data_IF_497036969384
#
_entry.id   IF_497036969384
#
_cell.length_a   1.000
_cell.length_b   1.000
_cell.length_c   1.000
_cell.angle_alpha   90.00
_cell.angle_beta   90.00
_cell.angle_gamma   90.00
#
_symmetry.space_group_name_H-M   'P 1'
#
loop_
_entity.id
_entity.type
_entity.pdbx_description
1 polymer ?
#
# COMPACT_ATOMS: atom_id res chain seq x y z
N UNK A 1 -154.74 10.04 48.90
CA UNK A 1 -155.41 11.20 48.95
C UNK A 1 -154.58 12.37 48.78
N UNK A 2 -154.19 12.96 47.23
CA UNK A 2 -153.76 13.86 46.47
C UNK A 2 -154.46 14.97 46.74
N UNK A 3 -152.87 16.37 46.86
CA UNK A 3 -153.54 17.89 46.99
C UNK A 3 -151.96 18.23 46.18
N UNK A 4 -152.25 19.78 46.07
CA UNK A 4 -151.44 20.17 45.35
C UNK A 4 -150.67 21.33 46.37
N UNK A 5 -151.58 22.62 47.29
CA UNK A 5 -151.21 23.33 48.04
C UNK A 5 -150.10 24.83 47.38
N UNK A 6 -149.44 24.31 46.42
CA UNK A 6 -148.81 25.24 45.75
C UNK A 6 -147.30 25.63 45.84
N UNK A 7 -147.43 25.84 47.13
CA UNK A 7 -146.21 26.79 48.04
C UNK A 7 -146.67 28.29 47.29
N UNK A 8 -146.43 29.30 47.75
CA UNK A 8 -146.36 30.88 47.48
C UNK A 8 -145.14 31.76 47.28
N UNK A 9 -145.46 32.73 46.60
CA UNK A 9 -143.88 33.33 46.24
C UNK A 9 -142.89 33.44 48.02
N UNK A 10 -143.09 33.83 48.68
CA UNK A 10 -142.68 34.08 50.15
C UNK A 10 -141.64 32.86 50.51
N UNK A 11 -142.74 31.44 50.47
CA UNK A 11 -141.84 30.35 50.68
C UNK A 11 -141.30 30.21 49.88
N UNK A 12 -141.17 30.11 48.16
CA UNK A 12 -139.78 30.13 46.96
C UNK A 12 -139.04 30.92 47.95
N UNK A 13 -138.52 32.54 47.80
CA UNK A 13 -138.02 33.09 48.18
C UNK A 13 -136.81 32.47 49.45
N UNK A 14 -137.62 32.06 50.53
CA UNK A 14 -136.65 31.60 51.77
C UNK A 14 -135.37 30.33 51.35
N UNK A 15 -136.22 29.18 50.14
CA UNK A 15 -135.75 27.71 49.69
C UNK A 15 -134.19 28.71 48.58
N UNK A 16 -134.75 29.54 47.94
CA UNK A 16 -133.58 30.22 47.26
C UNK A 16 -132.66 31.22 48.07
N UNK A 17 -132.88 31.79 49.14
CA UNK A 17 -131.51 32.38 49.70
C UNK A 17 -131.10 31.37 50.53
N UNK A 18 -131.56 30.27 51.05
CA UNK A 18 -130.73 29.53 51.44
C UNK A 18 -129.62 28.48 50.73
N UNK A 19 -130.45 28.44 49.48
CA UNK A 19 -129.70 27.41 48.44
C UNK A 19 -128.68 28.55 48.09
N UNK A 20 -128.32 29.62 47.93
CA UNK A 20 -127.78 30.83 47.26
C UNK A 20 -126.01 31.04 48.39
N UNK A 21 -126.98 30.72 49.80
CA UNK A 21 -125.78 30.80 51.19
C UNK A 21 -125.10 28.82 51.13
N UNK A 22 -125.78 28.28 50.49
CA UNK A 22 -124.78 27.24 50.95
C UNK A 22 -124.29 26.57 49.82
N UNK A 23 -124.35 27.36 48.23
CA UNK A 23 -123.67 27.58 47.05
C UNK A 23 -122.37 28.75 47.17
N UNK A 24 -122.62 29.28 47.85
CA UNK A 24 -121.56 30.24 48.43
C UNK A 24 -120.27 29.65 49.37
N UNK A 25 -120.95 29.04 50.57
CA UNK A 25 -120.14 28.29 51.07
C UNK A 25 -119.20 27.23 50.80
N UNK A 26 -120.34 26.53 49.67
CA UNK A 26 -119.98 25.29 48.64
C UNK A 26 -118.68 25.78 47.93
N UNK A 27 -118.66 26.78 47.28
CA UNK A 27 -118.16 27.78 46.35
C UNK A 27 -116.73 28.32 46.81
N UNK A 28 -116.54 28.57 48.38
CA UNK A 28 -115.45 29.20 48.96
C UNK A 28 -114.92 27.74 49.12
N UNK A 29 -115.36 26.76 49.76
CA UNK A 29 -114.69 25.54 49.88
C UNK A 29 -114.37 24.67 48.68
N UNK A 30 -114.70 24.67 47.48
CA UNK A 30 -114.06 24.81 45.85
C UNK A 30 -112.89 25.80 46.12
N UNK A 31 -112.73 26.61 46.14
CA UNK A 31 -111.62 27.83 46.13
C UNK A 31 -110.55 27.32 46.94
N UNK A 32 -111.24 26.74 47.86
CA UNK A 32 -109.87 26.59 48.71
C UNK A 32 -109.32 25.03 48.60
N UNK A 33 -109.92 24.41 48.03
CA UNK A 33 -109.41 23.03 47.99
C UNK A 33 -108.57 23.01 46.27
N UNK A 34 -109.53 23.68 45.57
CA UNK A 34 -108.51 24.16 44.83
C UNK A 34 -106.75 25.14 45.00
N UNK A 35 -106.99 25.61 45.39
CA UNK A 35 -105.95 26.84 45.98
C UNK A 35 -104.89 25.47 46.86
N UNK A 36 -105.39 24.71 47.55
CA UNK A 36 -104.35 23.79 48.46
C UNK A 36 -103.77 22.91 47.16
N UNK A 37 -104.75 22.46 46.33
CA UNK A 37 -104.76 21.34 45.31
C UNK A 37 -103.09 22.41 44.31
N UNK A 38 -103.50 23.76 44.37
CA UNK A 38 -102.37 24.34 43.56
C UNK A 38 -101.10 24.34 44.43
N UNK A 39 -101.38 25.03 45.59
CA UNK A 39 -100.25 24.74 46.30
C UNK A 39 -99.41 23.47 46.63
N UNK A 40 -100.00 22.29 46.96
CA UNK A 40 -99.57 21.17 47.01
C UNK A 40 -98.54 20.54 45.29
N UNK A 41 -99.09 21.13 44.26
CA UNK A 41 -98.28 21.05 43.16
C UNK A 41 -97.22 21.73 43.50
N UNK A 42 -97.44 22.94 43.57
CA UNK A 42 -96.37 24.00 43.64
C UNK A 42 -95.23 23.19 44.50
N UNK A 43 -95.32 22.73 45.82
CA UNK A 43 -94.74 22.31 46.70
C UNK A 43 -94.03 21.02 46.57
N UNK A 44 -94.78 20.04 45.63
CA UNK A 44 -94.08 18.54 44.28
C UNK A 44 -93.20 19.27 43.83
N UNK A 45 -93.46 20.48 42.85
CA UNK A 45 -92.37 20.91 41.93
C UNK A 45 -91.26 21.69 42.38
N UNK A 46 -91.02 22.25 43.75
CA UNK A 46 -90.29 22.80 44.68
C UNK A 46 -89.18 21.43 44.94
N UNK A 47 -89.82 20.36 45.21
CA UNK A 47 -89.43 19.74 45.74
C UNK A 47 -88.32 18.85 44.24
N UNK A 48 -89.01 18.77 43.69
CA UNK A 48 -88.55 18.49 41.71
C UNK A 48 -87.46 19.20 41.57
N UNK A 49 -87.43 20.72 41.87
CA UNK A 49 -86.70 21.32 41.18
C UNK A 49 -84.70 21.31 42.30
N UNK A 50 -85.58 21.26 44.01
CA UNK A 50 -84.03 20.49 44.97
C UNK A 50 -83.57 19.25 44.13
N UNK A 51 -84.34 18.21 44.02
CA UNK A 51 -83.83 16.86 43.36
C UNK A 51 -82.90 17.72 42.49
N UNK A 52 -83.52 18.39 41.54
CA UNK A 52 -82.51 18.80 40.13
C UNK A 52 -81.46 19.46 40.63
N UNK A 53 -81.27 20.21 41.31
CA UNK A 53 -80.56 20.93 41.92
C UNK A 53 -79.52 20.55 42.42
N UNK A 54 -79.48 19.42 43.49
CA UNK A 54 -79.03 18.08 44.28
C UNK A 54 -78.14 17.57 43.11
N UNK A 55 -79.19 16.80 41.91
CA UNK A 55 -78.05 16.26 40.81
C UNK A 55 -77.39 16.83 40.18
N UNK A 56 -77.77 18.08 39.60
CA UNK A 56 -76.97 18.85 38.87
C UNK A 56 -75.63 19.62 39.76
N UNK A 57 -75.70 19.90 41.07
CA UNK A 57 -74.18 20.33 41.45
C UNK A 57 -73.35 18.81 41.33
N UNK A 58 -74.30 17.84 42.05
CA UNK A 58 -73.46 16.32 41.89
C UNK A 58 -72.98 15.92 40.73
N UNK A 59 -73.46 16.17 39.53
CA UNK A 59 -72.89 16.34 38.34
C UNK A 59 -71.90 17.38 38.09
N UNK A 60 -72.00 18.73 38.18
CA UNK A 60 -70.59 19.33 38.05
C UNK A 60 -69.54 19.11 39.19
N UNK A 61 -69.76 18.21 40.47
CA UNK A 61 -68.44 17.71 40.87
C UNK A 61 -67.91 16.59 40.55
N UNK A 62 -68.73 15.93 39.68
CA UNK A 62 -68.26 14.62 39.17
C UNK A 62 -67.58 14.89 37.80
N UNK A 63 -67.92 16.18 37.26
CA UNK A 63 -67.43 16.41 35.97
C UNK A 63 -66.19 16.97 36.32
N UNK A 64 -66.19 18.06 37.20
CA UNK A 64 -65.18 18.49 38.02
C UNK A 64 -63.80 17.28 38.51
N UNK A 65 -64.16 16.50 39.12
CA UNK A 65 -63.28 15.24 39.55
C UNK A 65 -62.70 14.88 38.23
N UNK A 66 -63.35 14.47 36.97
CA UNK A 66 -63.26 13.57 36.10
C UNK A 66 -62.34 14.57 35.15
N UNK A 67 -61.79 16.06 35.49
CA UNK A 67 -61.66 17.15 34.68
C UNK A 67 -60.07 16.93 35.50
N UNK A 68 -60.45 17.17 36.88
CA UNK A 68 -58.85 16.78 37.34
C UNK A 68 -57.86 15.80 37.30
N UNK A 69 -58.75 14.30 37.59
CA UNK A 69 -58.27 12.66 36.94
C UNK A 69 -57.65 13.01 35.96
N UNK A 70 -57.94 13.83 34.57
CA UNK A 70 -57.64 13.49 33.26
C UNK A 70 -56.15 14.76 33.37
N UNK A 71 -56.14 15.52 34.09
CA UNK A 71 -55.32 16.53 34.09
C UNK A 71 -54.10 15.36 34.95
N UNK A 72 -54.46 15.44 36.08
CA UNK A 72 -53.38 14.00 36.97
C UNK A 72 -52.71 13.33 36.13
N UNK A 73 -53.77 12.81 35.25
CA UNK A 73 -53.50 11.32 34.14
C UNK A 73 -52.47 11.88 33.08
N UNK A 74 -53.28 13.30 32.42
CA UNK A 74 -52.14 13.43 31.05
C UNK A 74 -50.33 13.87 31.96
N UNK A 75 -50.09 14.90 33.10
CA UNK A 75 -49.09 14.98 33.45
C UNK A 75 -48.22 13.85 34.13
N UNK A 76 -48.84 12.99 34.66
CA UNK A 76 -48.80 11.54 34.58
C UNK A 76 -47.36 10.79 33.45
N UNK A 77 -48.19 11.20 32.46
CA UNK A 77 -47.88 10.43 31.04
C UNK A 77 -46.57 11.41 30.45
N UNK A 78 -47.18 13.02 30.57
CA UNK A 78 -45.92 13.65 30.41
C UNK A 78 -44.79 13.50 31.16
N UNK A 79 -44.63 13.20 32.43
CA UNK A 79 -43.58 13.19 33.42
C UNK A 79 -42.75 11.68 32.94
N UNK A 80 -43.62 10.56 32.67
CA UNK A 80 -43.32 9.39 32.15
C UNK A 80 -42.56 9.43 30.91
N UNK A 81 -43.29 9.94 29.77
CA UNK A 81 -42.71 10.70 28.29
C UNK A 81 -41.57 10.90 28.46
N UNK A 82 -41.36 11.95 29.40
CA UNK A 82 -39.90 12.60 29.67
C UNK A 82 -38.68 11.99 29.85
N UNK A 83 -39.15 11.04 30.95
CA UNK A 83 -38.09 9.97 31.38
C UNK A 83 -37.99 9.34 30.80
N UNK A 84 -38.95 8.70 29.72
CA UNK A 84 -38.32 7.43 28.80
C UNK A 84 -37.28 8.38 27.52
N UNK A 85 -37.97 9.40 26.93
CA UNK A 85 -37.47 10.69 26.13
C UNK A 85 -35.61 10.40 27.00
N UNK A 86 -35.35 11.02 28.32
CA UNK A 86 -34.06 11.37 28.20
C UNK A 86 -33.42 9.61 28.56
N UNK A 87 -34.11 9.19 28.56
CA UNK A 87 -32.99 7.59 28.58
C UNK A 87 -33.19 7.18 27.26
N UNK A 88 -33.88 7.06 26.22
CA UNK A 88 -33.47 7.11 25.21
C UNK A 88 -32.50 7.71 24.58
N UNK A 89 -32.56 9.37 25.07
CA UNK A 89 -31.81 9.95 23.95
C UNK A 89 -30.13 9.76 24.82
N UNK A 90 -30.19 9.55 26.66
CA UNK A 90 -28.68 8.91 27.20
C UNK A 90 -28.57 7.61 26.36
N UNK A 91 -29.11 6.41 25.94
CA UNK A 91 -28.73 5.48 25.35
C UNK A 91 -28.17 5.69 23.59
N UNK A 92 -28.85 6.28 23.22
CA UNK A 92 -28.55 7.54 21.72
C UNK A 92 -27.21 7.97 21.88
N UNK A 93 -27.08 8.63 22.72
CA UNK A 93 -25.39 9.01 22.59
C UNK A 93 -24.17 8.39 23.03
N UNK A 94 -24.79 7.21 24.13
CA UNK A 94 -23.77 6.37 24.34
C UNK A 94 -23.31 5.18 23.27
N UNK A 95 -24.17 4.74 22.20
CA UNK A 95 -24.47 4.34 21.09
C UNK A 95 -23.46 5.19 19.92
N UNK A 96 -24.02 5.99 20.05
CA UNK A 96 -23.09 7.24 19.09
C UNK A 96 -21.68 7.27 19.91
N UNK A 97 -21.57 7.61 21.02
CA UNK A 97 -19.94 7.24 21.43
C UNK A 97 -19.04 6.09 21.43
N UNK A 98 -19.79 5.01 21.43
CA UNK A 98 -19.48 3.34 21.10
C UNK A 98 -18.94 3.73 19.73
N UNK A 99 -19.97 3.88 19.14
CA UNK A 99 -19.75 3.80 16.96
C UNK A 99 -18.64 4.79 16.79
N UNK A 100 -18.64 6.11 17.32
CA UNK A 100 -17.24 7.00 16.98
C UNK A 100 -15.84 6.47 17.29
N UNK A 101 -16.12 5.53 18.58
CA UNK A 101 -14.73 4.70 19.45
C UNK A 101 -14.06 3.75 17.82
N UNK A 102 -15.66 2.85 17.75
CA UNK A 102 -15.51 1.72 17.06
C UNK A 102 -14.66 2.59 15.60
N UNK A 103 -15.59 3.14 14.67
CA UNK A 103 -14.70 3.95 13.84
C UNK A 103 -13.35 4.48 13.73
N UNK A 104 -13.14 4.98 14.83
CA UNK A 104 -11.63 5.40 15.23
C UNK A 104 -10.70 4.67 15.58
N UNK A 105 -11.15 3.25 16.12
CA UNK A 105 -10.43 2.11 15.92
C UNK A 105 -9.97 1.20 14.33
N UNK A 106 -10.84 1.68 14.05
CA UNK A 106 -11.22 0.90 12.52
C UNK A 106 -10.27 1.23 11.46
N UNK A 107 -10.53 2.87 11.87
CA UNK A 107 -9.80 3.84 11.00
C UNK A 107 -8.14 4.29 11.53
N UNK A 108 -7.84 3.48 12.89
CA UNK A 108 -6.36 3.34 13.11
C UNK A 108 -5.60 1.83 12.48
N UNK A 109 -6.74 0.55 12.67
CA UNK A 109 -6.32 -0.60 12.16
C UNK A 109 -6.12 -0.49 10.60
N UNK A 110 -6.86 0.65 10.26
CA UNK A 110 -6.34 0.46 8.46
C UNK A 110 -5.18 0.95 8.22
N UNK A 111 -5.47 2.75 8.90
CA UNK A 111 -4.07 3.48 8.48
C UNK A 111 -2.63 2.55 8.95
N UNK A 112 -2.78 1.76 10.00
CA UNK A 112 -1.82 0.72 10.59
C UNK A 112 -1.82 -0.40 9.21
N UNK A 113 -2.55 -0.70 8.93
CA UNK A 113 -2.17 -1.98 7.71
C UNK A 113 -1.71 -1.07 6.74
N UNK A 114 -2.57 0.15 5.99
CA UNK A 114 -2.04 0.28 4.70
C UNK A 114 -0.71 1.14 5.05
N UNK A 115 -0.06 1.50 5.87
CA UNK A 115 1.38 2.19 6.45
C UNK A 115 2.03 0.71 6.37
N UNK A 116 2.12 -0.26 7.29
CA UNK A 116 2.90 -1.82 6.91
C UNK A 116 3.49 -1.86 5.53
N UNK A 117 4.60 -2.21 5.63
CA UNK A 117 5.62 -1.92 4.27
C UNK A 117 5.82 -3.82 4.14
N UNK A 118 5.11 -4.72 5.37
CA UNK A 118 4.82 -5.96 5.18
C UNK A 118 3.73 -6.59 4.86
N UNK A 119 2.91 -5.68 4.85
CA UNK A 119 1.51 -6.33 4.40
C UNK A 119 1.54 -5.86 2.99
N UNK A 120 1.82 -4.77 2.53
CA UNK A 120 2.30 -4.40 0.97
C UNK A 120 3.11 -5.41 0.52
N UNK A 121 4.32 -6.01 1.02
CA UNK A 121 5.11 -6.83 0.38
C UNK A 121 4.53 -8.22 0.62
N UNK A 122 3.69 -9.11 1.16
CA UNK A 122 2.53 -9.83 0.92
C UNK A 122 1.94 -9.81 -0.14
N UNK A 123 0.69 -8.37 -0.21
CA UNK A 123 0.32 -8.41 -1.20
C UNK A 123 0.92 -8.55 -2.00
N UNK A 124 1.69 -7.85 -2.45
CA UNK A 124 2.87 -8.25 -4.11
C UNK A 124 3.38 -9.22 -4.18
N UNK A 125 3.53 -10.14 -3.44
CA UNK A 125 3.73 -12.10 -3.41
C UNK A 125 2.17 -12.76 -3.77
N UNK A 126 1.33 -11.94 -3.52
CA UNK A 126 0.71 -12.50 -3.90
C UNK A 126 -0.33 -12.51 -5.11
N UNK A 127 -0.47 -11.01 -5.76
CA UNK A 127 -0.48 -10.87 -6.98
C UNK A 127 0.28 -11.50 -7.90
N UNK A 128 1.66 -11.31 -7.75
CA UNK A 128 2.75 -12.47 -8.45
C UNK A 128 2.36 -13.67 -8.28
N UNK A 129 1.92 -14.24 -7.38
CA UNK A 129 1.60 -15.92 -7.15
C UNK A 129 -0.18 -15.97 -7.83
N UNK A 130 -0.73 -14.92 -8.09
CA UNK A 130 -1.95 -15.01 -9.11
C UNK A 130 -1.64 -15.05 -10.26
N UNK A 131 -0.58 -14.18 -10.53
CA UNK A 131 -0.29 -14.03 -12.25
C UNK A 131 0.72 -15.38 -12.86
N UNK A 132 1.25 -15.92 -11.90
CA UNK A 132 1.87 -17.53 -11.76
C UNK A 132 0.71 -18.61 -12.16
N UNK A 133 -0.28 -18.45 -11.29
CA UNK A 133 -1.18 -19.52 -11.58
C UNK A 133 -2.04 -19.21 -12.96
N UNK A 134 -2.23 -18.21 -12.98
CA UNK A 134 -2.87 -17.45 -14.56
C UNK A 134 -1.91 -18.18 -15.78
N UNK A 135 -0.89 -18.11 -15.81
CA UNK A 135 0.50 -18.32 -16.61
C UNK A 135 0.11 -19.97 -16.51
N UNK A 136 0.39 -20.43 -15.22
CA UNK A 136 -0.02 -21.88 -15.51
C UNK A 136 -1.12 -22.27 -16.08
N UNK A 137 -2.45 -21.72 -16.17
CA UNK A 137 -3.24 -21.68 -16.94
C UNK A 137 -3.01 -21.69 -18.28
N UNK A 138 -3.03 -20.88 -18.36
CA UNK A 138 -2.31 -20.15 -20.24
C UNK A 138 -1.46 -21.13 -20.64
N UNK A 139 -0.24 -21.18 -19.99
CA UNK A 139 0.65 -22.70 -20.48
C UNK A 139 -0.46 -24.36 -21.11
N UNK A 140 -1.27 -24.35 -20.01
CA UNK A 140 -2.04 -25.95 -20.19
C UNK A 140 -2.88 -25.65 -21.44
N UNK A 141 -3.77 -24.46 -21.17
CA UNK A 141 -4.72 -23.84 -22.54
C UNK A 141 -3.76 -24.11 -23.76
N UNK A 142 -2.68 -23.58 -23.72
CA UNK A 142 -1.45 -23.37 -25.13
C UNK A 142 -1.26 -25.19 -25.22
N UNK A 143 -0.91 -25.71 -24.19
CA UNK A 143 -0.61 -27.18 -24.20
C UNK A 143 -1.92 -28.18 -25.38
N UNK A 144 -2.98 -27.95 -24.64
CA UNK A 144 -3.82 -28.68 -25.06
C UNK A 144 -4.88 -28.10 -26.69
N UNK A 145 -4.81 -26.55 -26.76
CA UNK A 145 -5.00 -26.42 -28.53
C UNK A 145 -4.04 -26.96 -29.34
N UNK A 146 -2.78 -27.09 -28.86
CA UNK A 146 -1.53 -27.40 -29.37
C UNK A 146 -1.84 -29.00 -30.11
N UNK A 147 -2.34 -29.39 -28.93
CA UNK A 147 -2.30 -31.23 -29.04
C UNK A 147 -3.28 -31.39 -30.14
N UNK A 148 -4.60 -30.48 -30.10
CA UNK A 148 -5.84 -30.08 -30.82
C UNK A 148 -5.14 -30.23 -32.05
N UNK A 149 -4.16 -28.60 -32.20
CA UNK A 149 -4.05 -29.04 -33.99
C UNK A 149 -3.01 -30.07 -34.33
N UNK A 150 -2.23 -31.06 -33.72
CA UNK A 150 -1.32 -31.36 -33.89
C UNK A 150 -2.20 -33.35 -34.22
N UNK A 151 -3.61 -33.16 -33.31
CA UNK A 151 -4.86 -34.12 -34.23
C UNK A 151 -4.89 -33.82 -35.23
N UNK A 152 -5.76 -32.80 -35.74
CA UNK A 152 -6.09 -32.15 -36.95
C UNK A 152 -5.08 -32.36 -38.28
N UNK A 153 -4.16 -31.98 -37.61
CA UNK A 153 -2.87 -32.34 -38.84
C UNK A 153 -2.81 -33.47 -39.12
N UNK A 154 -2.54 -34.33 -37.80
CA UNK A 154 -2.40 -35.71 -38.42
C UNK A 154 -3.81 -36.06 -39.35
N UNK A 155 -4.87 -36.20 -38.98
CA UNK A 155 -5.92 -36.13 -39.46
C UNK A 155 -6.19 -35.92 -41.02
N UNK A 156 -5.36 -34.73 -41.52
CA UNK A 156 -5.32 -34.00 -42.58
C UNK A 156 -4.30 -34.81 -43.28
N UNK A 157 -3.38 -35.18 -43.00
CA UNK A 157 -2.33 -35.97 -43.37
C UNK A 157 -2.56 -37.59 -43.42
N UNK A 158 -3.38 -37.96 -42.74
CA UNK A 158 -3.93 -39.43 -42.79
C UNK A 158 -4.91 -39.55 -44.44
N UNK A 159 -5.67 -38.43 -44.26
CA UNK A 159 -6.88 -38.25 -45.63
C UNK A 159 -6.12 -37.55 -46.77
N UNK A 160 -4.86 -37.06 -46.74
CA UNK A 160 -3.86 -37.02 -48.13
C UNK A 160 -3.58 -37.96 -48.74
N UNK A 161 -2.70 -38.85 -47.29
CA UNK A 161 -2.15 -40.02 -47.93
C UNK A 161 -3.38 -41.03 -48.39
N UNK A 162 -4.34 -40.89 -48.14
CA UNK A 162 -5.47 -41.99 -48.32
C UNK A 162 -5.83 -41.58 -50.17
N UNK A 163 -6.11 -39.87 -49.80
CA UNK A 163 -6.41 -39.77 -51.34
C UNK A 163 -5.64 -40.33 -52.29
N UNK A 164 -4.08 -40.11 -51.83
CA UNK A 164 -2.72 -40.52 -52.67
C UNK A 164 -3.10 -41.74 -52.92
N UNK A 165 -3.09 -42.52 -52.22
CA UNK A 165 -3.44 -43.55 -52.58
C UNK A 165 -4.28 -44.40 -53.33
N UNK A 166 -5.33 -43.79 -53.28
CA UNK A 166 -6.26 -44.18 -54.12
C UNK A 166 -6.61 -43.64 -55.44
N UNK A 167 -5.59 -42.26 -55.79
CA UNK A 167 -5.49 -41.70 -57.03
C UNK A 167 -4.37 -42.18 -57.54
N UNK A 168 -3.19 -43.10 -56.92
CA UNK A 168 -2.09 -44.06 -57.99
C UNK A 168 -3.05 -45.52 -58.05
N UNK A 169 -3.74 -45.74 -57.24
CA UNK A 169 -5.03 -47.32 -57.89
C UNK A 169 -5.99 -47.02 -58.98
N UNK A 170 -6.29 -45.31 -58.69
CA UNK A 170 -6.60 -44.99 -60.06
C UNK A 170 -6.25 -45.17 -61.09
N UNK A 171 -4.96 -44.75 -61.22
CA UNK A 171 -3.70 -44.71 -61.89
C UNK A 171 -3.61 -45.90 -62.36
N UNK A 172 -3.19 -46.93 -61.85
CA UNK A 172 -3.24 -48.13 -62.23
C UNK A 172 -4.08 -48.62 -62.77
N UNK A 173 -4.95 -48.71 -62.27
CA UNK A 173 -6.55 -48.87 -62.89
C UNK A 173 -6.94 -48.90 -63.86
N UNK A 174 -6.82 -47.27 -64.31
CA UNK A 174 -6.47 -46.67 -66.02
C UNK A 174 -5.42 -47.09 -66.71
N UNK A 175 -4.44 -47.23 -66.27
CA UNK A 175 -3.05 -48.08 -66.74
C UNK A 175 -3.71 -49.82 -67.78
N UNK A 176 -4.01 -50.12 -66.65
CA UNK A 176 -4.26 -51.50 -67.00
C UNK A 176 -5.41 -51.43 -68.21
N UNK A 177 -6.85 -50.65 -67.82
CA UNK A 177 -7.61 -50.56 -68.99
C UNK A 177 -7.19 -50.45 -70.36
N UNK A 178 -6.15 -49.30 -70.47
CA UNK A 178 -5.33 -49.13 -71.83
C UNK A 178 -4.87 -50.35 -72.36
N UNK A 179 -3.90 -50.71 -71.66
CA UNK A 179 -3.67 -52.18 -71.92
C UNK A 179 -4.22 -53.14 -72.38
N UNK A 180 -5.70 -53.24 -71.62
CA UNK A 180 -6.94 -54.24 -71.78
C UNK A 180 -7.67 -53.71 -73.61
N UNK A 181 -7.77 -52.55 -73.82
CA UNK A 181 -8.06 -51.74 -74.94
C UNK A 181 -6.71 -52.15 -76.17
N UNK A 182 -5.77 -52.17 -75.91
CA UNK A 182 -4.74 -52.64 -76.52
C UNK A 182 -4.53 -53.32 -76.80
N UNK A 183 -4.57 -54.51 -76.24
CA UNK A 183 -4.98 -55.67 -76.34
C UNK A 183 -5.83 -56.43 -77.24
N UNK A 184 -7.35 -55.42 -77.04
CA UNK A 184 -8.51 -55.94 -77.94
C UNK A 184 -7.93 -55.37 -79.28
N UNK A 185 -7.73 -54.15 -79.40
CA UNK A 185 -7.32 -53.27 -80.62
C UNK A 185 -5.70 -54.47 -81.77
N UNK A 186 -5.03 -54.83 -80.84
CA UNK A 186 -4.19 -56.03 -81.34
C UNK A 186 -5.31 -57.24 -82.11
N UNK A 187 -5.88 -58.10 -81.11
CA UNK A 187 -6.46 -58.81 -81.67
C UNK A 187 -7.49 -58.86 -82.86
N UNK A 188 -8.12 -57.48 -83.01
CA UNK A 188 -8.77 -57.11 -84.26
C UNK A 188 -8.14 -57.37 -85.42
N UNK A 189 -6.94 -56.17 -84.84
CA UNK A 189 -6.24 -56.25 -86.23
C UNK A 189 -5.66 -57.69 -86.52
N UNK A 190 -5.24 -58.12 -85.42
CA UNK A 190 -4.90 -59.55 -85.77
C UNK A 190 -6.22 -60.70 -86.53
N UNK A 191 -7.18 -60.42 -86.65
CA UNK A 191 -8.43 -60.77 -87.26
C UNK A 191 -8.52 -60.50 -88.45
N UNK A 192 -8.26 -59.05 -88.75
CA UNK A 192 -8.54 -57.86 -89.94
C UNK A 192 -7.29 -58.95 -90.98
N UNK A 193 -6.21 -59.21 -90.38
CA UNK A 193 -5.21 -59.77 -91.27
C UNK A 193 -5.40 -61.52 -91.78
N UNK A 194 -6.23 -62.22 -90.87
CA UNK A 194 -6.28 -63.49 -91.30
C UNK A 194 -7.57 -63.60 -92.09
N UNK A 195 -8.78 -62.41 -91.60
CA UNK A 195 -9.43 -62.17 -92.84
C UNK A 195 -9.17 -61.81 -94.29
N UNK A 196 -8.14 -60.87 -94.38
CA UNK A 196 -7.46 -60.71 -95.36
C UNK A 196 -6.37 -61.82 -96.01
N UNK A 197 -6.09 -62.85 -95.36
CA UNK A 197 -5.70 -63.55 -96.22
C UNK A 197 -6.39 -64.84 -96.64
N UNK A 198 -7.54 -64.90 -96.32
CA UNK A 198 -8.47 -65.76 -96.59
C UNK A 198 -9.13 -65.25 -98.03
N UNK A 199 -8.97 -63.69 -97.63
CA UNK A 199 -9.41 -63.09 -99.14
C UNK A 199 -8.44 -63.20 -100.07
N UNK A 200 -6.89 -63.59 -99.64
CA UNK A 200 -5.98 -63.73 -100.65
C UNK A 200 -6.30 -64.94 -101.13
N UNK A 201 -6.54 -66.20 -100.55
CA UNK A 201 -6.72 -67.60 -100.69
C UNK A 201 -7.85 -67.44 -101.73
N UNK A 202 -8.79 -67.07 -101.32
CA UNK A 202 -10.14 -66.91 -102.45
C UNK A 202 -9.59 -66.33 -103.62
N UNK A 203 -9.23 -65.00 -103.64
CA UNK A 203 -8.43 -64.55 -104.47
C UNK A 203 -7.40 -65.14 -105.94
N UNK A 204 -6.73 -66.45 -104.71
CA UNK A 204 -5.90 -67.51 -105.35
C UNK A 204 -6.61 -67.99 -106.04
N UNK A 205 -7.65 -69.17 -105.30
CA UNK A 205 -8.40 -70.05 -105.87
C UNK A 205 -9.17 -69.49 -107.28
N UNK A 206 -10.18 -68.09 -107.55
CA UNK A 206 -10.26 -67.18 -108.30
C UNK A 206 -9.02 -67.31 -109.65
N UNK A 207 -8.04 -66.46 -109.28
CA UNK A 207 -6.86 -66.62 -110.19
C UNK A 207 -6.15 -67.98 -110.93
N UNK A 208 -6.04 -68.85 -110.21
CA UNK A 208 -6.14 -70.29 -110.26
C UNK A 208 -7.28 -71.03 -111.54
N UNK A 209 -8.51 -70.81 -111.23
CA UNK A 209 -9.59 -70.51 -112.42
C UNK A 209 -9.72 -69.81 -113.25
N UNK A 210 -9.31 -68.61 -113.59
CA UNK A 210 -8.84 -67.70 -114.28
C UNK A 210 -7.85 -68.19 -115.06
N UNK A 211 -6.72 -68.38 -114.39
CA UNK A 211 -5.51 -69.09 -115.42
C UNK A 211 -5.83 -70.66 -115.85
N UNK A 212 -6.85 -70.92 -115.58
CA UNK A 212 -7.44 -72.30 -116.50
C UNK A 212 -7.81 -71.89 -117.82
N UNK A 213 -8.89 -70.85 -116.97
CA UNK A 213 -9.22 -70.01 -118.55
C UNK A 213 -8.54 -69.48 -119.66
N UNK A 214 -7.32 -69.01 -118.90
CA UNK A 214 -6.46 -68.79 -119.70
C UNK A 214 -5.55 -69.79 -120.54
N UNK A 215 -5.43 -70.73 -120.05
CA UNK A 215 -4.59 -72.01 -120.51
C UNK A 215 -5.27 -72.15 -121.42
N UNK A 216 -6.80 -72.50 -121.78
CA UNK A 216 -7.67 -73.15 -122.56
C UNK A 216 -7.83 -71.73 -123.62
N UNK A 217 -7.70 -70.94 -123.24
CA UNK A 217 -6.97 -69.58 -124.31
C UNK A 217 -6.27 -69.78 -125.02
N UNK A 218 -4.68 -70.11 -124.94
CA UNK A 218 -3.88 -70.02 -124.67
C UNK A 218 -3.26 -71.89 -125.58
N UNK A 219 -3.93 -72.37 -125.24
CA UNK A 219 -4.61 -73.65 -126.12
C UNK A 219 -4.84 -73.33 -127.85
N UNK A 220 -5.97 -72.74 -127.53
CA UNK A 220 -6.63 -71.75 -128.99
C UNK A 220 -5.17 -71.17 -129.36
N UNK A 221 -4.88 -70.18 -128.51
CA UNK A 221 -3.26 -69.28 -129.38
C UNK A 221 -2.20 -70.16 -129.95
N UNK A 222 -1.78 -70.84 -128.84
CA UNK A 222 -1.04 -71.99 -129.95
C UNK A 222 -1.20 -72.60 -130.79
N UNK A 223 -2.49 -72.71 -131.46
CA UNK A 223 -2.64 -73.19 -132.54
C UNK A 223 -3.03 -72.46 -133.42
N UNK A 224 -3.28 -70.71 -133.52
CA UNK A 224 -3.42 -69.61 -134.20
C UNK A 224 -1.66 -69.23 -134.66
N UNK A 225 -0.98 -69.00 -133.29
CA UNK A 225 0.78 -68.76 -133.04
C UNK A 225 1.23 -69.83 -134.25
N UNK A 226 1.30 -70.89 -134.40
CA UNK A 226 1.89 -72.06 -134.98
C UNK A 226 1.73 -71.58 -136.32
N UNK A 227 0.70 -71.10 -137.02
CA UNK A 227 0.41 -70.32 -137.76
C UNK A 227 0.71 -68.98 -138.37
N UNK A 228 1.51 -68.42 -137.07
CA UNK A 228 2.12 -66.85 -137.24
C UNK A 228 3.83 -67.22 -136.76
N UNK A 229 4.55 -67.99 -136.33
CA UNK A 229 5.81 -68.45 -135.81
C UNK A 229 6.39 -68.49 -136.95
N UNK A 230 5.87 -69.48 -137.79
CA UNK A 230 6.32 -69.72 -139.39
C UNK A 230 6.66 -67.86 -140.29
N UNK A 231 5.99 -67.04 -140.01
CA UNK A 231 6.59 -65.58 -140.42
C UNK A 231 7.41 -64.82 -139.74
N UNK A 232 7.88 -65.19 -138.62
CA UNK A 232 8.28 -64.16 -137.93
C UNK A 232 10.32 -64.57 -137.59
N UNK A 233 10.68 -65.89 -137.62
CA UNK A 233 12.24 -66.34 -137.40
C UNK A 233 12.80 -65.38 -138.44
N UNK A 234 12.62 -64.37 -139.13
CA UNK A 234 13.22 -63.43 -140.11
C UNK A 234 13.84 -62.64 -139.61
N UNK A 235 14.04 -62.09 -138.97
CA UNK A 235 14.27 -60.97 -138.32
C UNK A 235 15.53 -60.44 -137.48
N UNK A 236 16.06 -61.09 -136.61
CA UNK A 236 16.45 -60.79 -135.28
C UNK A 236 18.07 -60.58 -134.79
N UNK A 237 18.57 -61.21 -135.51
CA UNK A 237 20.02 -61.54 -134.96
C UNK A 237 21.28 -60.37 -134.75
N UNK A 238 20.38 -59.16 -134.43
CA UNK A 238 21.76 -57.54 -134.22
C UNK A 238 22.89 -57.56 -132.90
N UNK A 239 22.24 -56.89 -131.85
CA UNK A 239 22.69 -55.94 -131.27
C UNK A 239 22.45 -56.31 -129.21
N UNK A 240 23.82 -56.29 -129.25
CA UNK A 240 23.96 -56.73 -127.73
C UNK A 240 25.20 -55.99 -127.14
N UNK A 241 26.15 -55.04 -126.67
CA UNK A 241 27.51 -54.53 -126.03
C UNK A 241 27.91 -53.52 -125.36
N UNK A 242 27.18 -52.92 -124.54
CA UNK A 242 27.57 -50.95 -124.23
C UNK A 242 27.79 -50.58 -123.00
N UNK A 243 28.16 -51.47 -121.57
CA UNK A 243 28.03 -51.26 -120.22
C UNK A 243 28.27 -50.82 -119.18
N UNK A 244 29.98 -50.73 -118.43
CA UNK A 244 29.83 -51.40 -116.94
C UNK A 244 30.71 -50.35 -116.27
N UNK A 245 31.48 -49.01 -116.90
CA UNK A 245 32.60 -48.53 -115.44
C UNK A 245 32.43 -48.30 -113.82
N UNK A 246 31.14 -47.85 -113.98
CA UNK A 246 30.99 -46.77 -112.47
C UNK A 246 31.23 -47.29 -110.66
N UNK A 247 32.16 -47.26 -110.19
CA UNK A 247 32.57 -47.76 -109.07
C UNK A 247 33.02 -46.93 -107.73
N UNK A 248 33.92 -45.73 -107.91
CA UNK A 248 35.21 -45.83 -107.22
C UNK A 248 35.75 -44.53 -105.97
N UNK A 249 34.73 -44.16 -104.78
CA UNK A 249 35.14 -43.36 -103.73
C UNK A 249 34.66 -43.38 -102.71
N UNK A 250 34.80 -43.08 -101.19
CA UNK A 250 33.88 -43.21 -99.60
C UNK A 250 34.49 -42.99 -98.62
N UNK A 251 35.58 -42.68 -98.25
CA UNK A 251 36.07 -42.96 -96.88
C UNK A 251 36.78 -41.63 -95.45
N UNK A 252 36.48 -40.75 -95.49
CA UNK A 252 37.12 -39.62 -95.00
C UNK A 252 36.76 -38.43 -93.33
N UNK A 253 35.82 -38.91 -93.00
CA UNK A 253 34.77 -37.64 -92.50
C UNK A 253 34.94 -38.05 -90.52
N UNK A 254 35.55 -38.51 -89.92
CA UNK A 254 35.64 -38.97 -88.71
C UNK A 254 36.31 -38.73 -87.16
N UNK A 255 37.05 -37.99 -87.24
CA UNK A 255 37.75 -37.54 -86.29
C UNK A 255 37.79 -36.12 -85.18
N UNK A 256 36.44 -35.10 -85.04
CA UNK A 256 37.07 -33.87 -84.76
C UNK A 256 36.60 -33.61 -83.12
N UNK A 257 35.72 -34.67 -82.42
CA UNK A 257 34.78 -34.03 -81.30
C UNK A 257 34.91 -33.52 -79.30
N UNK A 258 36.49 -33.98 -78.97
CA UNK A 258 36.27 -34.36 -77.95
C UNK A 258 37.29 -33.60 -77.08
N UNK A 259 37.22 -31.97 -77.37
CA UNK A 259 37.85 -31.19 -76.54
C UNK A 259 37.29 -30.10 -75.16
N UNK A 260 35.92 -29.96 -75.26
CA UNK A 260 35.67 -28.94 -74.52
C UNK A 260 35.15 -28.95 -73.07
N UNK A 261 35.39 -29.86 -71.93
CA UNK A 261 34.50 -29.80 -71.03
C UNK A 261 35.44 -29.74 -69.91
N UNK A 262 36.78 -28.98 -69.57
CA UNK A 262 37.89 -28.86 -68.68
C UNK A 262 37.61 -27.75 -67.43
N UNK A 263 36.78 -26.53 -67.65
CA UNK A 263 36.93 -25.14 -67.83
C UNK A 263 36.19 -24.28 -66.28
N UNK A 264 35.21 -24.85 -65.58
CA UNK A 264 34.46 -24.15 -64.87
C UNK A 264 34.44 -24.22 -63.36
N UNK A 265 35.27 -25.27 -62.70
CA UNK A 265 34.92 -25.17 -61.39
C UNK A 265 36.38 -24.10 -60.50
N UNK A 266 36.42 -23.61 -60.65
CA UNK A 266 37.63 -22.57 -60.10
C UNK A 266 37.30 -21.27 -59.28
N UNK A 267 35.84 -21.41 -59.03
CA UNK A 267 35.42 -19.69 -58.39
C UNK A 267 34.52 -19.46 -57.45
N UNK A 268 34.80 -20.36 -56.64
CA UNK A 268 33.60 -20.65 -55.22
C UNK A 268 34.04 -20.38 -54.19
N UNK A 269 35.40 -19.81 -53.58
CA UNK A 269 36.48 -20.74 -52.65
C UNK A 269 37.61 -19.31 -51.78
N UNK A 270 36.97 -17.94 -51.95
CA UNK A 270 38.18 -16.76 -51.50
C UNK A 270 37.38 -15.48 -50.76
N UNK A 271 35.99 -15.73 -50.31
CA UNK A 271 35.44 -14.61 -49.52
C UNK A 271 35.31 -14.87 -48.02
N UNK A 272 35.40 -16.07 -48.04
CA UNK A 272 34.83 -16.41 -46.40
C UNK A 272 35.84 -16.13 -44.79
N UNK A 273 37.16 -15.29 -45.23
CA UNK A 273 38.02 -14.87 -44.19
C UNK A 273 38.72 -13.53 -43.98
N UNK A 274 37.63 -12.57 -44.38
CA UNK A 274 37.26 -11.32 -43.94
C UNK A 274 36.71 -10.66 -42.14
N UNK A 275 36.40 -11.06 -42.03
CA UNK A 275 35.29 -10.99 -40.59
C UNK A 275 35.44 -11.43 -39.27
N UNK A 276 36.30 -12.01 -38.98
CA UNK A 276 36.33 -12.76 -37.36
C UNK A 276 37.66 -12.40 -37.05
N UNK A 277 38.60 -11.53 -37.57
CA UNK A 277 39.62 -10.83 -36.79
C UNK A 277 40.15 -9.68 -36.43
N UNK A 278 39.13 -8.60 -35.87
CA UNK A 278 39.10 -7.17 -34.96
C UNK A 278 38.21 -6.91 -34.32
N UNK A 279 37.83 -7.88 -33.56
CA UNK A 279 37.16 -7.66 -32.25
C UNK A 279 37.56 -7.12 -30.67
N UNK A 280 39.25 -8.10 -30.26
CA UNK A 280 39.24 -8.60 -29.10
C UNK A 280 40.21 -7.44 -29.10
N UNK A 281 40.83 -6.24 -29.36
CA UNK A 281 41.84 -5.70 -28.80
C UNK A 281 42.03 -4.49 -27.94
N UNK A 282 40.29 -3.87 -27.74
CA UNK A 282 40.22 -2.68 -26.81
C UNK A 282 39.51 -2.34 -25.77
N UNK A 283 39.62 -3.86 -24.77
CA UNK A 283 38.67 -3.96 -23.59
C UNK A 283 39.35 -3.90 -22.45
N UNK A 284 40.89 -3.88 -22.45
CA UNK A 284 41.58 -4.83 -20.99
C UNK A 284 43.02 -3.24 -21.15
N UNK A 285 42.96 -2.25 -21.75
CA UNK A 285 43.90 -1.53 -20.99
C UNK A 285 43.64 0.41 -20.78
N UNK A 286 42.80 0.60 -20.21
CA UNK A 286 42.30 1.62 -19.67
C UNK A 286 42.50 1.84 -18.00
N UNK A 287 42.54 0.86 -17.57
CA UNK A 287 42.07 0.55 -15.81
C UNK A 287 43.03 0.87 -15.42
N UNK A 288 44.41 1.39 -15.71
CA UNK A 288 45.71 1.10 -15.10
C UNK A 288 46.64 2.71 -14.67
N UNK A 289 45.79 3.62 -15.18
CA UNK A 289 45.80 5.07 -15.14
C UNK A 289 45.12 6.15 -14.23
N UNK A 290 44.41 5.48 -13.34
CA UNK A 290 44.03 6.58 -12.30
C UNK A 290 44.16 6.23 -10.84
N UNK A 291 45.76 5.95 -10.18
CA UNK A 291 46.08 5.25 -9.11
C UNK A 291 47.73 5.74 -8.76
N UNK A 292 47.90 6.72 -9.18
CA UNK A 292 49.12 7.21 -9.52
C UNK A 292 49.44 9.21 -9.26
N UNK A 293 48.29 9.46 -8.91
CA UNK A 293 48.92 11.15 -8.66
C UNK A 293 48.41 11.65 -7.30
N UNK A 294 48.20 10.27 -6.11
CA UNK A 294 48.22 10.33 -4.92
C UNK A 294 48.99 10.95 -4.21
N UNK A 295 50.45 11.78 -4.85
CA UNK A 295 51.87 11.83 -4.47
C UNK A 295 51.74 13.53 -4.58
N UNK A 296 50.80 14.00 -4.16
CA UNK A 296 50.50 15.58 -4.50
C UNK A 296 50.43 15.89 -2.66
N UNK A 297 51.26 15.32 -1.72
CA UNK A 297 50.74 15.95 -0.19
C UNK A 297 52.21 16.26 0.59
N UNK A 298 53.39 16.10 -0.20
CA UNK A 298 54.45 16.45 0.14
C UNK A 298 55.42 17.81 0.09
N UNK A 299 54.44 18.62 -0.04
CA UNK A 299 54.86 20.26 -0.30
C UNK A 299 54.52 21.53 0.53
N UNK A 300 54.35 20.54 2.46
CA UNK A 300 54.21 21.41 3.02
C UNK A 300 54.84 21.50 4.81
N UNK A 301 55.68 20.41 4.79
CA UNK A 301 56.04 20.05 5.81
C UNK A 301 57.46 20.55 5.98
N UNK A 302 58.45 21.50 4.94
CA UNK A 302 59.85 22.06 5.27
C UNK A 302 59.78 23.28 5.60
N UNK A 303 58.69 24.27 5.91
CA UNK A 303 58.30 25.97 5.83
C UNK A 303 58.53 26.18 7.59
N UNK A 304 58.02 25.03 8.49
CA UNK A 304 58.16 25.37 9.78
C UNK A 304 59.20 25.37 10.33
N UNK A 305 60.38 25.28 10.11
CA UNK A 305 61.32 24.22 11.48
C UNK A 305 62.40 25.81 11.40
N UNK A 306 62.18 26.81 10.38
CA UNK A 306 63.03 27.63 10.64
C UNK A 306 63.11 29.06 11.07
N UNK A 307 62.19 29.33 11.62
CA UNK A 307 61.66 30.40 12.84
C UNK A 307 61.75 30.70 14.26
N UNK A 308 62.51 29.51 14.75
CA UNK A 308 62.53 29.27 16.03
C UNK A 308 64.32 30.07 16.67
N UNK A 309 64.83 30.14 16.26
CA UNK A 309 66.46 30.06 16.29
C UNK A 309 67.09 31.24 16.98
N UNK A 310 66.37 32.85 16.26
CA UNK A 310 67.18 33.66 16.43
C UNK A 310 67.15 34.66 17.68
N UNK A 311 65.65 34.10 18.44
CA UNK A 311 65.38 35.28 20.00
C UNK A 311 66.28 35.00 21.20
N UNK A 312 67.25 34.08 21.09
CA UNK A 312 67.66 33.71 22.92
C UNK A 312 68.90 34.70 23.39
N UNK A 313 69.78 35.08 22.19
CA UNK A 313 71.45 35.59 22.37
C UNK A 313 71.09 37.43 23.27
N UNK A 314 70.29 38.08 23.36
CA UNK A 314 70.11 39.37 23.67
C UNK A 314 70.47 39.55 25.06
N UNK A 315 70.68 39.00 26.17
CA UNK A 315 70.07 38.58 27.84
C UNK A 315 71.31 39.06 28.39
N UNK A 316 72.76 39.19 28.13
CA UNK A 316 74.25 38.92 28.87
C UNK A 316 74.70 39.77 29.26
N UNK A 317 74.34 40.93 29.46
CA UNK A 317 75.49 42.57 29.20
C UNK A 317 75.29 43.45 30.30
N UNK A 318 75.04 43.41 31.30
CA UNK A 318 74.30 44.39 32.48
C UNK A 318 75.10 44.87 33.57
N UNK A 319 75.65 43.67 34.73
CA UNK A 319 76.08 43.93 35.93
C UNK A 319 77.04 43.76 36.84
N UNK A 320 77.62 45.12 36.80
CA UNK A 320 79.02 45.34 37.51
C UNK A 320 79.80 46.60 37.30
N UNK A 321 79.41 47.31 38.38
CA UNK A 321 80.23 48.76 38.54
C UNK A 321 80.06 49.50 39.83
N UNK A 322 80.34 49.42 41.03
CA UNK A 322 79.21 49.86 42.05
C UNK A 322 79.95 50.23 43.82
N UNK A 323 81.28 50.00 44.12
CA UNK A 323 81.94 49.86 45.78
C UNK A 323 82.18 50.36 46.59
N UNK A 324 82.82 51.98 46.21
CA UNK A 324 84.20 51.62 46.78
C UNK A 324 84.15 53.26 48.60
N UNK A 325 83.90 54.59 48.26
CA UNK A 325 84.23 55.73 48.68
C UNK A 325 84.98 55.63 50.46
N UNK A 326 84.13 55.21 51.29
CA UNK A 326 83.63 55.68 52.77
C UNK A 326 84.88 55.89 54.04
N UNK A 327 85.56 56.49 54.21
CA UNK A 327 86.35 56.40 55.57
C UNK A 327 86.34 58.02 56.33
N UNK A 328 87.53 58.62 56.68
CA UNK A 328 88.39 58.47 57.62
C UNK A 328 87.99 59.77 58.93
N UNK A 329 87.26 60.93 58.53
CA UNK A 329 87.84 62.20 59.55
C UNK A 329 87.14 61.89 60.91
N UNK A 330 87.87 62.77 61.93
CA UNK A 330 87.23 62.73 63.39
C UNK A 330 87.65 63.85 64.66
N UNK A 331 89.19 63.99 64.43
CA UNK A 331 89.83 63.95 65.46
C UNK A 331 89.77 64.92 66.81
N UNK A 332 90.83 66.12 66.51
CA UNK A 332 90.79 67.04 67.29
C UNK A 332 90.23 67.35 68.81
N UNK A 333 88.86 66.93 69.60
CA UNK A 333 88.33 67.37 70.63
C UNK A 333 88.71 67.50 71.94
N UNK A 334 89.76 67.58 72.44
CA UNK A 334 90.20 67.16 73.88
C UNK A 334 90.20 67.77 74.68
N UNK A 335 91.12 68.97 74.72
CA UNK A 335 91.56 69.64 75.76
C UNK A 335 90.52 70.84 77.13
N UNK A 336 89.52 71.88 76.08
CA UNK A 336 88.70 72.78 76.69
C UNK A 336 87.68 72.00 78.19
N UNK A 337 88.06 70.59 77.90
CA UNK A 337 87.16 70.23 78.89
C UNK A 337 87.06 70.01 80.62
N UNK A 338 88.14 70.49 81.48
CA UNK A 338 88.52 70.47 82.35
C UNK A 338 88.33 71.48 83.22
N UNK A 339 88.13 73.04 82.95
CA UNK A 339 87.49 73.96 84.09
C UNK A 339 86.25 74.20 83.90
N UNK A 340 85.72 73.80 82.94
CA UNK A 340 84.30 73.78 82.85
C UNK A 340 83.92 72.69 83.97
N UNK A 341 84.03 71.46 84.04
CA UNK A 341 83.60 70.25 85.01
C UNK A 341 83.74 70.79 86.29
N UNK A 342 84.30 71.72 87.09
CA UNK A 342 83.77 72.10 88.42
C UNK A 342 82.80 72.77 88.73
N UNK A 343 82.93 74.53 87.52
CA UNK A 343 81.46 75.15 87.93
C UNK A 343 80.04 74.12 87.15
N UNK A 344 80.46 73.34 86.51
CA UNK A 344 79.45 72.39 85.94
C UNK A 344 79.00 71.37 87.02
N UNK A 345 80.17 71.34 88.42
CA UNK A 345 79.41 69.74 89.02
C UNK A 345 78.70 70.70 89.76
N UNK A 346 78.75 71.95 90.50
CA UNK A 346 77.74 72.67 91.43
C UNK A 346 76.59 72.87 90.71
N UNK A 347 76.31 73.34 89.67
CA UNK A 347 74.86 73.79 88.76
C UNK A 347 74.64 72.58 87.98
N UNK A 348 75.29 71.05 88.30
CA UNK A 348 74.82 69.87 87.73
C UNK A 348 74.05 69.70 89.21
N UNK A 349 74.63 69.80 90.22
CA UNK A 349 73.73 68.97 91.82
C UNK A 349 72.24 70.07 91.81
N UNK A 350 72.50 70.69 91.69
CA UNK A 350 71.08 71.71 91.66
C UNK A 350 70.14 71.28 90.53
N UNK A 351 70.47 71.26 89.64
CA UNK A 351 70.00 71.12 88.38
C UNK A 351 69.09 69.44 88.81
N UNK A 352 70.46 68.80 89.07
CA UNK A 352 70.10 67.13 89.27
C UNK A 352 69.09 67.26 90.35
N UNK A 353 68.68 67.71 91.31
CA UNK A 353 68.12 67.78 92.09
C UNK A 353 66.37 68.40 91.82
N UNK A 354 66.07 69.75 91.30
CA UNK A 354 65.10 70.02 90.34
C UNK A 354 64.57 69.09 88.97
N UNK A 355 65.66 68.23 88.41
CA UNK A 355 65.36 67.68 87.54
C UNK A 355 64.85 66.06 87.63
N UNK A 356 65.55 65.78 88.79
CA UNK A 356 64.58 64.49 90.14
C UNK A 356 63.19 64.70 90.26
N UNK A 357 63.07 66.46 90.83
CA UNK A 357 61.67 66.83 91.17
C UNK A 357 60.58 66.55 89.90
N UNK A 358 61.42 67.15 88.76
CA UNK A 358 60.46 67.09 87.52
C UNK A 358 60.19 65.85 86.90
N UNK A 359 61.52 64.90 86.81
CA UNK A 359 61.52 63.85 86.17
C UNK A 359 60.23 62.76 87.44
N UNK A 360 60.04 63.05 88.79
CA UNK A 360 59.21 62.61 89.10
C UNK A 360 57.76 62.99 88.75
N UNK A 361 57.88 63.45 88.87
CA UNK A 361 56.57 64.08 88.76
C UNK A 361 56.28 64.17 86.49
N UNK A 362 57.06 64.34 85.85
CA UNK A 362 56.96 63.22 84.44
C UNK A 362 56.54 62.05 84.19
N UNK A 363 56.86 61.20 85.46
CA UNK A 363 56.92 59.57 85.81
C UNK A 363 55.53 59.42 86.25
N UNK A 364 54.87 60.10 87.18
CA UNK A 364 53.46 60.09 87.47
C UNK A 364 52.47 60.51 86.75
N UNK A 365 52.69 61.28 86.34
CA UNK A 365 52.19 62.05 84.58
C UNK A 365 51.91 60.88 83.37
N UNK A 366 53.42 60.40 83.56
CA UNK A 366 53.64 59.57 82.21
C UNK A 366 52.64 57.98 82.94
N UNK A 367 52.94 57.88 84.13
CA UNK A 367 52.16 56.43 84.33
C UNK A 367 50.72 56.60 84.81
N UNK A 368 50.34 58.13 84.67
CA UNK A 368 49.00 58.29 85.04
C UNK A 368 48.10 57.99 83.43
N UNK A 369 48.56 58.57 82.01
CA UNK A 369 48.57 58.63 81.12
C UNK A 369 49.02 56.93 80.31
N UNK A 370 49.60 56.13 80.81
CA UNK A 370 49.71 54.91 80.54
C UNK A 370 48.73 54.59 81.28
N UNK A 371 48.04 54.27 82.45
CA UNK A 371 47.31 53.56 82.94
C UNK A 371 45.89 54.10 82.49
N UNK A 372 45.84 55.07 82.10
CA UNK A 372 44.44 55.72 81.28
C UNK A 372 44.05 54.86 79.93
N UNK A 373 45.54 54.99 79.12
CA UNK A 373 45.86 54.13 77.36
C UNK A 373 45.36 52.84 77.54
N UNK A 374 46.03 52.39 79.18
CA UNK A 374 45.86 50.88 78.77
C UNK A 374 44.15 50.55 79.41
N UNK A 375 43.70 51.13 80.11
CA UNK A 375 42.39 51.04 80.38
C UNK A 375 41.33 51.47 79.02
N UNK A 376 41.78 52.44 78.33
CA UNK A 376 41.07 52.58 76.94
C UNK A 376 41.59 51.26 75.81
N UNK A 377 42.56 50.53 75.92
CA UNK A 377 43.25 49.78 75.21
C UNK A 377 42.24 48.30 75.41
N UNK A 378 42.14 48.30 77.12
CA UNK A 378 41.55 46.86 77.55
C UNK A 378 39.92 46.97 77.07
N UNK A 379 39.43 48.61 76.69
CA UNK A 379 37.99 48.53 76.63
C UNK A 379 37.85 48.52 75.55
N UNK A 380 38.85 49.04 74.72
CA UNK A 380 38.71 48.74 73.26
C UNK A 380 38.72 47.47 72.35
N UNK A 381 39.91 46.67 73.10
CA UNK A 381 40.09 45.46 72.79
C UNK A 381 38.81 44.38 73.03
N UNK A 382 37.96 44.76 74.34
CA UNK A 382 37.00 44.23 74.75
C UNK A 382 35.49 44.39 73.95
N UNK A 383 35.93 45.23 72.85
CA UNK A 383 35.06 45.60 72.00
C UNK A 383 35.14 45.08 70.50
N UNK A 384 36.43 44.63 70.44
CA UNK A 384 36.77 44.46 69.49
C UNK A 384 36.40 42.63 69.25
N UNK A 385 36.73 42.36 70.26
CA UNK A 385 36.96 40.54 70.57
C UNK A 385 35.17 40.35 70.57
N UNK A 386 34.55 41.20 71.00
CA UNK A 386 33.17 40.71 70.82
C UNK A 386 32.50 41.22 69.75
N UNK A 387 32.63 41.92 69.03
CA UNK A 387 32.52 42.34 67.14
C UNK A 387 33.25 41.04 66.74
N UNK A 388 34.31 40.49 67.04
CA UNK A 388 35.13 39.48 66.70
C UNK A 388 34.00 37.96 66.40
N UNK A 389 33.95 37.99 67.50
CA UNK A 389 32.53 36.59 67.99
C UNK A 389 31.49 36.68 67.34
N UNK A 390 31.12 37.78 67.73
CA UNK A 390 29.21 38.44 66.21
C UNK A 390 29.74 37.95 65.07
N UNK A 391 31.03 38.42 64.74
CA UNK A 391 31.33 38.32 63.03
C UNK A 391 31.29 36.87 62.67
N UNK A 392 32.23 35.62 63.77
CA UNK A 392 32.59 34.62 63.81
C UNK A 392 31.26 34.04 63.12
N UNK A 393 30.34 34.03 64.38
CA UNK A 393 28.84 33.44 64.47
C UNK A 393 28.31 33.67 63.13
N UNK A 394 28.51 35.20 62.89
CA UNK A 394 27.42 35.69 61.08
C UNK A 394 28.33 34.54 60.37
N UNK A 395 29.43 35.01 59.94
CA UNK A 395 29.96 34.20 58.93
C UNK A 395 29.90 32.07 59.17
N UNK A 396 30.02 31.86 60.22
CA UNK A 396 29.37 30.63 60.76
C UNK A 396 27.97 30.25 60.23
N UNK A 397 26.79 30.80 60.21
CA UNK A 397 25.65 30.98 59.80
C UNK A 397 25.38 31.34 58.44
N UNK A 398 26.29 31.91 57.94
CA UNK A 398 25.89 32.17 56.64
C UNK A 398 26.43 30.77 55.92
N UNK A 399 27.89 30.33 56.32
CA UNK A 399 27.83 29.42 55.47
C UNK A 399 27.50 28.15 55.69
N UNK A 400 26.48 28.03 56.99
CA UNK A 400 25.40 26.75 57.27
C UNK A 400 24.51 26.79 55.87
N UNK A 401 23.84 28.32 56.51
CA UNK A 401 22.51 28.44 55.29
C UNK A 401 23.64 27.99 53.97
N UNK A 402 24.23 28.45 53.55
CA UNK A 402 24.88 28.20 52.24
C UNK A 402 25.12 26.78 51.55
N UNK A 403 25.21 26.16 52.43
CA UNK A 403 25.42 24.77 52.58
C UNK A 403 24.23 23.86 52.95
N UNK A 404 23.08 24.15 53.44
CA UNK A 404 21.55 23.73 53.13
C UNK A 404 21.35 24.56 51.80
N UNK A 405 21.56 25.51 51.67
CA UNK A 405 21.03 26.13 50.05
C UNK A 405 21.51 25.15 48.92
N UNK A 406 23.09 24.92 49.13
CA UNK A 406 23.39 23.88 47.84
C UNK A 406 22.83 22.39 48.19
N UNK A 407 22.64 21.56 49.29
CA UNK A 407 21.96 20.33 49.79
C UNK A 407 20.47 20.65 48.99
N UNK A 408 19.59 21.64 49.48
CA UNK A 408 18.35 21.43 49.02
C UNK A 408 18.09 21.72 47.15
N UNK A 409 19.15 22.58 46.46
CA UNK A 409 19.18 22.80 45.35
C UNK A 409 20.10 21.30 45.12
N UNK A 410 20.79 20.45 45.03
CA UNK A 410 20.90 19.15 45.09
C UNK A 410 20.10 18.21 44.90
N UNK A 411 19.42 18.44 46.05
CA UNK A 411 17.87 17.59 46.18
C UNK A 411 16.85 17.83 45.44
N UNK A 412 16.83 18.90 44.79
CA UNK A 412 15.91 19.59 43.91
C UNK A 412 16.19 18.71 42.43
N UNK A 413 17.47 18.84 42.10
CA UNK A 413 18.48 18.31 40.96
C UNK A 413 18.05 16.91 40.80
N UNK A 414 18.21 16.18 41.79
CA UNK A 414 18.00 14.66 41.87
C UNK A 414 16.50 14.16 41.99
N UNK A 415 15.36 14.99 42.61
CA UNK A 415 14.31 14.71 42.14
C UNK A 415 13.78 15.28 41.04
N UNK A 416 14.33 16.43 40.15
CA UNK A 416 14.03 16.68 39.02
C UNK A 416 14.42 15.83 37.82
N UNK A 417 15.61 14.97 37.99
CA UNK A 417 16.30 14.02 37.62
C UNK A 417 15.48 13.04 37.34
N UNK A 418 14.77 12.15 38.61
CA UNK A 418 14.15 10.87 38.94
C UNK A 418 12.95 11.06 38.30
N UNK A 419 11.99 12.22 38.35
CA UNK A 419 11.16 12.34 37.73
C UNK A 419 10.97 12.17 36.19
N UNK A 420 12.21 13.35 35.58
CA UNK A 420 12.24 13.14 33.93
C UNK A 420 12.52 11.57 33.64
N UNK A 421 13.52 10.88 34.77
CA UNK A 421 13.52 9.21 34.25
C UNK A 421 12.76 8.38 34.51
N UNK A 422 11.58 8.90 35.28
CA UNK A 422 10.37 8.01 35.34
C UNK A 422 9.77 8.27 34.06
N UNK A 423 9.74 10.05 33.84
CA UNK A 423 8.82 10.26 32.09
C UNK A 423 9.33 9.55 31.34
N UNK A 424 10.54 9.36 31.09
CA UNK A 424 11.31 8.53 30.10
C UNK A 424 10.94 7.25 30.16
N UNK A 425 10.77 6.33 30.92
CA UNK A 425 10.53 5.07 31.75
C UNK A 425 8.89 4.97 31.00
N UNK A 426 7.92 5.82 31.72
CA UNK A 426 6.39 5.80 31.01
C UNK A 426 6.57 6.29 29.42
N UNK A 427 7.52 6.88 28.89
CA UNK A 427 6.88 6.92 27.75
C UNK A 427 7.51 6.41 26.91
N UNK A 428 9.03 5.48 27.61
CA UNK A 428 9.42 4.18 26.31
C UNK A 428 8.37 2.96 26.37
N UNK A 429 8.08 2.79 27.63
CA UNK A 429 6.88 1.53 27.73
C UNK A 429 5.51 2.04 27.26
N UNK A 430 5.23 3.04 26.77
CA UNK A 430 3.60 3.64 25.83
C UNK A 430 4.55 3.16 24.39
N UNK A 431 5.52 3.69 24.02
CA UNK A 431 5.87 3.57 22.50
C UNK A 431 6.23 2.29 22.37
N UNK A 432 6.81 1.24 23.54
CA UNK A 432 6.79 0.28 23.86
C UNK A 432 5.10 -0.63 23.55
N UNK A 433 4.51 -0.31 23.68
CA UNK A 433 2.75 -0.71 24.18
C UNK A 433 2.38 -0.61 22.90
N UNK A 434 2.44 0.78 22.37
CA UNK A 434 1.83 0.72 20.60
C UNK A 434 2.31 0.43 19.72
N UNK A 435 3.82 0.22 20.03
CA UNK A 435 4.83 -0.73 19.10
C UNK A 435 4.04 -2.24 18.84
N UNK A 436 3.70 -3.27 20.15
CA UNK A 436 3.72 -4.32 20.31
C UNK A 436 1.62 -4.41 20.06
N UNK A 437 0.99 -3.71 19.70
CA UNK A 437 -0.20 -2.98 19.39
C UNK A 437 -0.35 -3.23 18.19
N UNK A 438 0.48 -2.14 17.70
CA UNK A 438 0.38 -2.55 15.78
C UNK A 438 1.13 -3.92 14.90
N UNK A 439 2.35 -4.24 15.97
CA UNK A 439 2.58 -5.63 15.63
C UNK A 439 1.62 -6.95 16.01
N UNK A 440 0.93 -6.34 16.75
CA UNK A 440 -0.55 -7.44 16.59
C UNK A 440 -1.68 -7.04 15.62
N UNK A 441 -1.82 -6.06 15.28
CA UNK A 441 -2.48 -5.81 14.11
C UNK A 441 -2.15 -6.44 12.80
N UNK A 442 -0.99 -5.68 12.55
CA UNK A 442 0.06 -6.25 11.49
C UNK A 442 -0.45 -7.66 11.41
N UNK A 443 -0.08 -8.57 12.42
CA UNK A 443 0.25 -10.42 12.32
C UNK A 443 -1.39 -10.65 12.05
N UNK A 444 -2.34 -10.01 12.99
CA UNK A 444 -4.02 -10.69 12.21
C UNK A 444 -4.11 -10.29 11.07
N UNK A 445 -3.72 -9.34 10.60
CA UNK A 445 -4.18 -8.82 9.29
C UNK A 445 -3.23 -10.00 8.19
N UNK A 446 -1.92 -9.87 8.53
CA UNK A 446 -1.10 -11.24 7.55
C UNK A 446 -2.36 -11.88 7.90
N UNK A 447 -2.44 -13.08 8.64
CA UNK A 447 -2.92 -14.22 8.95
C UNK A 447 -4.20 -13.54 8.33
N UNK A 448 -5.41 -13.04 8.23
CA UNK A 448 -6.03 -12.89 7.58
C UNK A 448 -6.45 -13.15 6.10
N UNK A 449 -5.25 -12.07 5.60
CA UNK A 449 -5.48 -11.98 4.21
C UNK A 449 -4.73 -13.36 3.34
N UNK A 450 -3.69 -14.24 4.52
CA UNK A 450 -3.26 -15.41 4.19
C UNK A 450 -4.25 -16.58 4.03
N UNK A 451 -5.62 -16.53 4.98
CA UNK A 451 -6.32 -17.46 5.33
C UNK A 451 -7.68 -16.69 3.86
N UNK A 452 -7.68 -15.86 3.61
CA UNK A 452 -8.57 -15.79 2.45
C UNK A 452 -7.78 -15.99 1.24
N UNK A 453 -6.48 -15.65 0.58
CA UNK A 453 -5.59 -15.95 -0.20
C UNK A 453 -5.25 -17.69 -0.19
N UNK A 454 -5.05 -18.78 0.68
CA UNK A 454 -4.50 -19.75 0.60
C UNK A 454 -5.17 -21.02 0.07
N UNK A 455 -6.61 -20.89 -0.57
CA UNK A 455 -7.27 -21.51 -1.08
C UNK A 455 -7.61 -21.65 -2.13
N UNK A 456 -7.29 -20.31 -2.65
CA UNK A 456 -7.02 -19.73 -3.82
C UNK A 456 -5.93 -19.68 -4.68
N UNK A 457 -4.62 -19.67 -4.02
CA UNK A 457 -3.15 -19.92 -4.25
C UNK A 457 -2.60 -21.34 -4.07
N UNK A 458 -3.51 -22.48 -3.43
CA UNK A 458 -2.99 -23.82 -3.59
C UNK A 458 -1.62 -24.30 -4.55
N UNK A 459 -0.41 -24.23 -3.89
CA UNK A 459 0.55 -24.90 -4.76
C UNK A 459 1.25 -23.12 -5.72
N UNK A 460 1.20 -22.05 -5.93
CA UNK A 460 1.39 -21.43 -6.56
C UNK A 460 1.68 -20.57 -5.42
N UNK A 461 1.74 -20.36 -4.02
CA UNK A 461 2.43 -19.54 -3.36
C UNK A 461 4.11 -20.02 -2.87
N UNK A 462 4.53 -18.30 -2.65
CA UNK A 462 5.73 -18.32 -2.69
C UNK A 462 6.93 -19.34 -1.33
N UNK A 463 7.70 -19.62 -1.29
CA UNK A 463 8.24 -20.60 -0.35
C UNK A 463 8.33 -20.06 1.05
N UNK A 464 8.60 -18.92 1.24
CA UNK A 464 8.47 -18.47 2.14
C UNK A 464 7.02 -18.43 3.14
N UNK A 465 6.08 -17.63 2.24
CA UNK A 465 4.61 -17.55 2.28
C UNK A 465 4.31 -19.24 2.91
N UNK A 466 4.13 -19.87 2.05
CA UNK A 466 3.75 -21.49 2.30
C UNK A 466 4.23 -21.77 3.52
N UNK A 467 5.27 -21.89 4.12
CA UNK A 467 5.85 -22.21 5.18
C UNK A 467 4.85 -21.47 6.13
N UNK A 468 4.60 -19.80 6.18
CA UNK A 468 3.83 -19.47 7.31
C UNK A 468 2.31 -20.19 7.15
N UNK A 469 2.21 -20.36 6.03
CA UNK A 469 0.49 -20.93 6.00
C UNK A 469 0.57 -22.30 6.33
N UNK A 470 1.63 -22.89 6.19
CA UNK A 470 1.45 -24.34 6.64
C UNK A 470 2.02 -24.32 8.02
N UNK A 471 2.68 -23.74 9.13
CA UNK A 471 2.86 -23.59 10.71
C UNK A 471 1.95 -22.95 11.38
N UNK A 472 0.59 -22.21 10.55
CA UNK A 472 -0.27 -21.48 11.02
C UNK A 472 -1.33 -22.66 11.18
N UNK A 473 -1.22 -23.82 10.53
CA UNK A 473 -2.02 -24.88 10.47
C UNK A 473 -3.10 -25.13 9.51
N UNK A 474 -3.09 -23.73 8.23
CA UNK A 474 -3.98 -23.85 7.49
C UNK A 474 -4.03 -24.79 6.32
N UNK A 475 -2.92 -25.24 6.19
CA UNK A 475 -2.57 -26.32 5.54
C UNK A 475 -2.71 -28.08 5.76
N UNK A 476 -3.90 -28.15 6.12
CA UNK A 476 -4.98 -29.70 6.30
C UNK A 476 -6.09 -29.92 6.30
N UNK A 477 -6.34 -30.12 5.20
CA UNK A 477 -7.60 -30.75 4.60
C UNK A 477 -7.95 -31.70 3.51
#
# INVERSE_FOLDING_TARGET
LMWQQRVTTRQVERTMADRRRIEAENNDLLRYASSNQTQAMANKGDMAVLVKRRANAAFQRNAEAMLEEKHVMAEREQKRNQRTKEQNDSIARALEEERRVNERREREIQRICESSEELRELESMLKVAYVNKERAVQQAERETLCQIERTREKTIETQMEYDRQRAEVDMAAKEIAKRAEAVVAKQSIQQQMLDRLKLYEESAKEAQIDKSKVDAIMQQIEAEDRLEQEKRENYVVQTRALIEDCKKQREVEKEEAARREREEDQRIAQYSKHVEQRQEGIKVKLAEKKKREDEMFQAVEAEIQRQRKEEEEFARLRDQLWEEEMLEAHREKARIKMLQKQKDKEEMIRSNEEQQRLKSKIIADQKAKEDEYNAYLKSKYASEERREMEMEIFRRKQKGEYKQAIADQNALKQQMYQLELEKERMESTRIAEEEAFKKQIVEEAKRRILQEHAQSLQGYLPKGIAREVSRTGLGSR
#
